data_IF_293490091598
#
_entry.id   IF_293490091598
#
_cell.length_a   1.000
_cell.length_b   1.000
_cell.length_c   1.000
_cell.angle_alpha   90.00
_cell.angle_beta   90.00
_cell.angle_gamma   90.00
#
_symmetry.space_group_name_H-M   'P 1'
#
loop_
_entity.id
_entity.type
_entity.pdbx_description
1 polymer ?
#
# COMPACT_ATOMS: atom_id res chain seq x y z
N UNK A 1 4.14 3.68 -19.88
CA UNK A 1 3.19 4.09 -19.00
C UNK A 1 2.35 2.96 -17.98
N UNK A 2 2.56 2.82 -16.54
CA UNK A 2 2.16 1.70 -16.06
C UNK A 2 0.87 2.65 -15.31
N UNK A 3 -0.45 1.72 -15.81
CA UNK A 3 -1.61 2.19 -15.79
C UNK A 3 -1.68 1.81 -13.87
N UNK A 4 -0.56 0.67 -13.38
CA UNK A 4 -1.07 0.64 -12.01
C UNK A 4 -0.69 1.75 -11.06
N UNK A 5 0.65 2.39 -11.42
CA UNK A 5 0.60 3.96 -10.75
C UNK A 5 -0.31 4.90 -10.62
N UNK A 6 -0.77 5.61 -11.78
CA UNK A 6 -1.89 6.24 -11.67
C UNK A 6 -3.30 6.05 -10.85
N UNK A 7 -3.82 4.49 -11.19
CA UNK A 7 -4.96 3.76 -10.24
C UNK A 7 -4.56 3.66 -9.03
N UNK A 8 -3.06 3.54 -8.39
CA UNK A 8 -2.86 4.17 -7.17
C UNK A 8 -2.66 5.03 -6.40
N UNK A 9 -2.20 6.04 -7.24
CA UNK A 9 -2.21 7.61 -6.79
C UNK A 9 -3.50 7.88 -6.70
N UNK A 10 -4.80 7.46 -7.48
CA UNK A 10 -5.96 8.07 -7.37
C UNK A 10 -6.75 7.71 -6.33
N UNK A 11 -6.61 6.18 -6.30
CA UNK A 11 -7.52 5.67 -5.28
C UNK A 11 -6.46 6.14 -3.79
N UNK A 12 -5.25 6.18 -3.65
CA UNK A 12 -4.47 7.10 -2.23
C UNK A 12 -5.30 8.28 -2.07
N UNK A 13 -5.16 9.18 -3.20
CA UNK A 13 -5.97 11.04 -3.21
C UNK A 13 -6.92 10.06 -2.34
N UNK A 14 -7.95 9.72 -2.97
CA UNK A 14 -9.53 9.67 -2.26
C UNK A 14 -9.19 8.94 -0.83
N UNK A 15 -8.50 7.87 -0.25
CA UNK A 15 -8.18 7.68 0.96
C UNK A 15 -7.72 8.84 1.83
N UNK A 16 -6.75 9.37 1.23
CA UNK A 16 -6.59 10.84 2.27
C UNK A 16 -7.34 11.95 2.33
N UNK A 17 -8.46 12.05 1.41
CA UNK A 17 -9.51 12.64 1.24
C UNK A 17 -10.48 12.02 2.21
N UNK A 18 -10.63 10.94 2.67
CA UNK A 18 -11.36 10.72 3.31
C UNK A 18 -10.87 10.13 4.87
N UNK A 19 -9.49 9.35 5.29
CA UNK A 19 -9.55 9.96 6.25
C UNK A 19 -8.57 11.02 7.02
N UNK A 20 -9.12 11.48 7.96
CA UNK A 20 -9.14 12.92 8.58
C UNK A 20 -8.37 12.38 9.47
N UNK A 21 -7.60 11.70 10.02
CA UNK A 21 -6.96 10.80 11.17
C UNK A 21 -5.70 10.01 10.60
N UNK A 22 -4.35 10.62 10.97
CA UNK A 22 -3.34 9.40 11.48
C UNK A 22 -2.98 9.01 12.23
N UNK A 23 -3.62 8.64 12.78
CA UNK A 23 -3.93 8.57 14.51
C UNK A 23 -2.44 7.29 14.72
N UNK A 24 -1.11 6.99 14.61
CA UNK A 24 -0.58 6.07 15.17
C UNK A 24 0.02 6.42 16.49
N UNK A 25 -0.86 5.89 17.49
CA UNK A 25 -0.20 5.54 19.01
C UNK A 25 0.81 5.09 18.81
N UNK A 26 1.94 5.34 19.70
CA UNK A 26 3.41 4.76 19.87
C UNK A 26 3.74 2.95 19.70
N UNK A 27 4.10 2.99 18.59
CA UNK A 27 4.68 1.36 17.97
C UNK A 27 6.27 1.35 18.23
N UNK A 28 6.14 -0.23 19.30
CA UNK A 28 7.59 -0.09 19.75
C UNK A 28 8.37 -1.02 17.83
N UNK A 29 7.97 -0.80 16.89
CA UNK A 29 8.31 -1.22 15.84
C UNK A 29 8.02 -0.18 14.34
N UNK A 30 9.18 0.69 14.25
CA UNK A 30 8.65 1.38 12.88
C UNK A 30 7.97 0.49 11.92
N UNK A 31 6.61 0.81 11.32
CA UNK A 31 5.72 0.51 10.22
C UNK A 31 6.40 0.96 9.03
N UNK A 32 6.69 -0.49 8.42
CA UNK A 32 7.44 -0.24 6.90
C UNK A 32 6.81 0.21 5.93
N UNK A 33 5.61 0.30 5.82
CA UNK A 33 4.35 0.85 5.13
C UNK A 33 3.02 1.98 5.83
N UNK A 34 2.63 3.47 5.25
CA UNK A 34 1.60 3.71 6.00
C UNK A 34 0.13 2.90 5.47
N UNK A 35 -0.99 3.29 7.11
CA UNK A 35 -2.01 2.24 6.87
C UNK A 35 -2.59 2.59 5.37
N UNK A 36 -2.61 3.70 5.35
CA UNK A 36 -3.42 4.16 3.86
C UNK A 36 -2.81 3.77 2.49
N UNK A 37 -1.41 3.39 2.72
CA UNK A 37 -0.54 3.14 1.53
C UNK A 37 -0.78 1.94 1.50
N UNK A 38 -1.33 0.78 2.35
CA UNK A 38 -1.58 -0.69 2.54
C UNK A 38 -2.79 -0.69 1.73
N UNK A 39 -3.85 -0.03 2.23
CA UNK A 39 -4.89 -0.21 1.87
C UNK A 39 -5.11 0.11 0.51
N UNK A 40 -4.36 1.30 0.03
CA UNK A 40 -4.72 1.56 -1.66
C UNK A 40 -3.79 0.53 -2.43
N UNK A 41 -3.41 -0.27 -1.67
CA UNK A 41 -2.14 -1.03 -2.42
C UNK A 41 -3.41 -2.27 -2.80
N UNK A 42 -3.70 -2.70 -1.43
CA UNK A 42 -4.84 -4.15 -1.77
C UNK A 42 -5.84 -3.53 -2.72
N UNK A 43 -6.45 -2.25 -2.52
CA UNK A 43 -7.98 -1.87 -3.71
C UNK A 43 -7.17 -1.99 -4.81
N UNK A 44 -5.99 -1.30 -4.91
CA UNK A 44 -5.29 -1.46 -6.45
C UNK A 44 -5.13 -2.82 -6.97
N UNK A 45 -4.78 -3.95 -5.88
CA UNK A 45 -4.25 -5.11 -6.64
C UNK A 45 -6.01 -5.87 -6.76
N UNK A 46 -7.29 -5.71 -6.25
CA UNK A 46 -8.40 -6.11 -6.49
C UNK A 46 -8.65 -4.98 -8.25
N UNK A 47 -8.93 -4.20 -8.17
CA UNK A 47 -9.07 -3.30 -8.96
C UNK A 47 -8.29 -3.80 -10.36
N UNK A 48 -7.07 -3.95 -10.54
CA UNK A 48 -6.55 -4.72 -11.68
C UNK A 48 -6.42 -5.91 -12.11
N UNK A 49 -7.23 -6.62 -10.85
CA UNK A 49 -7.49 -8.20 -10.88
C UNK A 49 -6.04 -9.32 -10.60
N UNK A 50 -5.52 -8.39 -9.71
CA UNK A 50 -3.68 -9.13 -9.48
C UNK A 50 -4.21 -9.63 -8.10
N UNK A 51 -3.86 -11.60 -8.38
CA UNK A 51 -4.65 -12.51 -7.51
C UNK A 51 -3.32 -12.46 -6.33
N UNK A 52 -2.24 -11.69 -5.90
CA UNK A 52 -1.36 -11.13 -5.35
C UNK A 52 -0.67 -10.01 -5.02
N UNK A 53 -0.99 -9.49 -4.17
CA UNK A 53 -0.29 -8.40 -3.34
C UNK A 53 1.10 -8.35 -3.68
N UNK A 54 1.53 -9.56 -3.64
CA UNK A 54 2.89 -9.96 -3.21
C UNK A 54 3.53 -9.47 -4.81
N UNK A 55 3.12 -9.56 -6.03
CA UNK A 55 3.30 -8.95 -7.21
C UNK A 55 3.76 -7.75 -7.15
N UNK A 56 2.53 -7.01 -6.60
CA UNK A 56 2.84 -5.49 -6.16
C UNK A 56 3.67 -5.00 -5.73
N UNK A 57 4.10 -5.92 -4.26
CA UNK A 57 5.35 -5.00 -4.03
C UNK A 57 6.97 -5.49 -4.39
N UNK A 58 6.51 -5.97 -5.02
CA UNK A 58 7.98 -6.78 -5.99
C UNK A 58 7.94 -5.60 -7.43
N UNK A 59 6.88 -5.10 -7.96
CA UNK A 59 7.18 -4.01 -8.35
C UNK A 59 7.13 -2.96 -8.52
N UNK A 60 6.68 -2.87 -7.16
CA UNK A 60 7.18 -1.61 -6.86
C UNK A 60 8.81 -1.17 -5.56
N UNK A 61 9.41 -1.81 -6.50
CA UNK A 61 10.67 -2.11 -5.53
C UNK A 61 10.84 -2.10 -3.99
N UNK A 62 9.61 -2.33 -3.14
CA UNK A 62 9.88 -2.60 -2.01
C UNK A 62 10.60 -3.56 -1.07
N UNK A 63 12.04 -2.97 -1.42
CA UNK A 63 13.11 -4.29 -1.48
C UNK A 63 13.17 -4.02 0.45
N UNK A 64 12.23 -3.20 1.32
CA UNK A 64 12.47 -3.52 2.55
C UNK A 64 11.49 -4.28 3.46
N UNK A 65 10.41 -4.65 2.42
CA UNK A 65 9.30 -5.64 2.19
C UNK A 65 9.87 -7.29 2.51
N UNK A 66 11.25 -7.33 3.25
CA UNK A 66 11.58 -8.72 3.02
C UNK A 66 10.65 -8.98 4.69
N UNK A 67 9.56 -9.93 4.45
CA UNK A 67 8.65 -10.62 5.16
C UNK A 67 9.88 -11.82 6.51
N UNK A 68 10.53 -10.84 7.45
CA UNK A 68 11.01 -12.36 8.16
C UNK A 68 9.36 -12.95 9.13
N UNK A 69 8.86 -13.80 8.08
CA UNK A 69 8.28 -14.55 8.37
C UNK A 69 9.81 -15.94 8.90
N UNK A 70 9.55 -15.84 10.44
CA UNK A 70 9.65 -16.91 11.00
C UNK A 70 9.21 -18.23 10.85
#
# INVERSE_FOLDING_TARGET
MNNLNASYERILEVLRKKSKDNLVSYQRRAPKLKDLELISLALTADFMGIDSENHLFRQRNINHLKVSII
#
